data_IF_851696412606
#
_entry.id   IF_851696412606
#
_cell.length_a   1.000
_cell.length_b   1.000
_cell.length_c   1.000
_cell.angle_alpha   90.00
_cell.angle_beta   90.00
_cell.angle_gamma   90.00
#
_symmetry.space_group_name_H-M   'P 1'
#
loop_
_entity.id
_entity.type
_entity.pdbx_description
1 polymer ?
#
# COMPACT_ATOMS: atom_id res chain seq x y z
N UNK A 1 46.33 85.99 7.69
CA UNK A 1 47.51 86.28 7.90
C UNK A 1 48.55 85.20 8.31
N UNK A 2 49.46 84.45 7.21
CA UNK A 2 50.45 84.09 7.61
C UNK A 2 51.59 84.06 8.56
N UNK A 3 52.27 83.03 8.96
CA UNK A 3 53.16 82.74 8.30
C UNK A 3 53.79 81.24 9.00
N UNK A 4 53.96 80.67 8.23
CA UNK A 4 55.43 79.40 7.79
C UNK A 4 55.58 78.62 8.81
N UNK A 5 56.07 77.29 8.22
CA UNK A 5 57.47 76.89 6.96
C UNK A 5 57.54 75.76 8.07
N UNK A 6 58.08 74.78 6.60
CA UNK A 6 58.87 73.33 6.89
C UNK A 6 59.65 73.41 7.75
N UNK A 7 59.86 72.51 7.89
CA UNK A 7 61.47 71.53 8.26
C UNK A 7 61.37 70.29 8.45
N UNK A 8 62.27 69.71 7.49
CA UNK A 8 62.17 67.99 7.37
C UNK A 8 62.90 66.93 7.60
N UNK A 9 62.60 65.95 7.91
CA UNK A 9 63.33 64.73 7.34
C UNK A 9 62.26 63.36 7.17
N UNK A 10 62.52 62.94 6.21
CA UNK A 10 61.84 61.27 5.76
C UNK A 10 62.87 60.59 6.01
N UNK A 11 63.47 59.38 6.33
CA UNK A 11 63.04 57.85 5.35
C UNK A 11 62.70 56.64 6.33
N UNK A 12 62.06 56.18 5.29
CA UNK A 12 62.56 54.49 5.45
C UNK A 12 62.77 53.80 7.13
N UNK A 13 61.12 52.95 7.07
CA UNK A 13 61.92 51.55 7.38
C UNK A 13 61.99 50.67 8.80
N UNK A 14 60.37 50.45 8.80
CA UNK A 14 60.24 49.40 10.19
C UNK A 14 59.75 48.25 9.20
N UNK A 15 60.48 47.04 9.48
CA UNK A 15 59.97 45.87 8.35
C UNK A 15 58.69 44.59 9.32
N UNK A 16 58.86 44.01 8.35
CA UNK A 16 57.51 42.58 8.24
C UNK A 16 57.88 42.06 9.97
N UNK A 17 59.26 42.07 10.51
CA UNK A 17 59.76 41.26 11.80
C UNK A 17 59.38 41.99 12.61
N UNK A 18 58.75 43.30 13.30
CA UNK A 18 58.12 43.64 14.23
C UNK A 18 56.73 43.07 14.26
N UNK A 19 56.40 42.19 13.80
CA UNK A 19 55.24 41.30 13.65
C UNK A 19 55.02 39.91 14.49
N UNK A 20 55.95 39.98 14.53
CA UNK A 20 56.63 37.93 14.90
C UNK A 20 57.47 37.85 15.53
N UNK A 21 57.47 38.37 17.11
CA UNK A 21 59.10 37.74 17.67
C UNK A 21 58.44 38.41 19.32
N UNK A 22 58.06 37.26 20.35
CA UNK A 22 57.83 38.22 21.52
C UNK A 22 56.26 37.68 22.47
N UNK A 23 55.69 36.45 21.91
CA UNK A 23 55.67 35.21 23.41
C UNK A 23 56.90 35.36 24.24
N UNK A 24 56.11 35.56 26.22
CA UNK A 24 56.61 34.54 26.85
C UNK A 24 56.93 35.28 28.41
N UNK A 25 55.55 34.49 29.33
CA UNK A 25 55.73 35.13 30.69
C UNK A 25 54.90 34.61 31.37
N UNK A 26 54.60 33.03 32.11
CA UNK A 26 54.39 32.35 32.97
C UNK A 26 53.18 33.28 33.82
N UNK A 27 51.96 33.34 34.70
CA UNK A 27 51.90 31.48 35.13
C UNK A 27 51.83 31.20 36.27
N UNK A 28 50.69 31.14 37.11
CA UNK A 28 50.78 31.29 38.57
C UNK A 28 49.28 31.35 39.42
N UNK A 29 48.28 30.06 39.92
CA UNK A 29 47.66 29.54 40.61
C UNK A 29 46.67 29.69 40.56
N UNK A 30 45.48 28.76 40.07
CA UNK A 30 44.05 28.92 40.56
C UNK A 30 43.17 27.95 39.48
N UNK A 31 43.64 26.31 40.10
CA UNK A 31 42.87 25.30 39.53
C UNK A 31 41.34 25.40 40.20
N UNK A 32 40.65 25.39 39.89
CA UNK A 32 38.94 24.95 39.64
C UNK A 32 38.34 24.60 38.59
N UNK A 33 38.01 23.78 37.98
CA UNK A 33 37.45 23.49 36.57
C UNK A 33 35.82 23.72 36.12
N UNK A 34 35.83 24.56 35.37
CA UNK A 34 34.39 23.82 34.24
C UNK A 34 33.62 24.29 34.52
N UNK A 35 33.98 25.84 33.83
CA UNK A 35 32.58 26.87 33.01
C UNK A 35 33.57 27.45 31.73
N UNK A 36 33.15 26.95 30.64
CA UNK A 36 33.68 26.99 29.37
C UNK A 36 32.83 28.65 29.07
N UNK A 37 33.97 29.63 28.92
CA UNK A 37 34.02 30.17 28.08
C UNK A 37 33.49 30.32 26.73
N UNK A 38 32.14 30.93 26.63
CA UNK A 38 31.37 31.51 25.21
C UNK A 38 32.12 32.36 24.33
N UNK A 39 32.62 32.02 23.09
CA UNK A 39 33.16 33.06 22.40
C UNK A 39 31.91 33.74 21.84
N UNK A 40 31.76 34.70 22.51
CA UNK A 40 30.91 35.87 21.62
C UNK A 40 31.33 36.50 20.26
N UNK A 41 31.25 35.41 18.72
CA UNK A 41 31.16 36.05 18.16
C UNK A 41 29.89 36.38 16.94
N UNK A 42 29.17 37.34 17.45
CA UNK A 42 28.16 37.98 16.58
C UNK A 42 28.69 38.38 15.67
N UNK A 43 29.05 38.29 14.52
CA UNK A 43 28.84 39.43 13.45
C UNK A 43 27.80 39.71 12.91
N UNK A 44 27.16 40.80 12.83
CA UNK A 44 26.17 41.05 12.74
C UNK A 44 26.72 42.03 11.03
N UNK A 45 26.98 41.71 10.01
CA UNK A 45 26.45 42.83 8.92
C UNK A 45 25.40 42.01 8.32
N UNK A 46 24.57 43.33 7.89
CA UNK A 46 23.46 43.08 7.76
C UNK A 46 23.13 43.40 6.16
N UNK A 47 23.86 42.59 5.13
CA UNK A 47 23.51 43.17 3.89
C UNK A 47 22.39 42.89 3.05
N UNK A 48 22.23 44.26 2.91
CA UNK A 48 20.32 44.57 1.89
C UNK A 48 19.68 44.16 1.20
N UNK A 49 20.59 42.82 0.29
CA UNK A 49 20.28 42.57 -0.76
C UNK A 49 20.26 40.70 -0.10
N UNK A 50 20.27 40.63 0.67
CA UNK A 50 20.78 38.55 0.65
C UNK A 50 19.30 38.13 0.78
N UNK A 51 18.78 37.31 -0.47
CA UNK A 51 17.51 36.54 -0.48
C UNK A 51 17.91 35.03 0.11
N UNK A 52 18.06 34.71 1.65
CA UNK A 52 18.03 33.63 2.01
C UNK A 52 17.20 32.82 1.36
N UNK A 53 17.71 32.07 0.49
CA UNK A 53 16.92 31.04 0.08
C UNK A 53 16.82 29.98 0.92
N UNK A 54 15.57 29.25 1.38
CA UNK A 54 15.94 28.01 1.97
C UNK A 54 16.06 27.43 0.98
N UNK A 55 16.90 26.08 1.33
CA UNK A 55 17.54 25.03 0.27
C UNK A 55 16.53 24.93 -0.70
N UNK A 56 16.40 24.84 -2.01
CA UNK A 56 15.76 24.23 -2.73
C UNK A 56 15.20 22.81 -3.05
N UNK A 57 14.12 21.94 -2.42
CA UNK A 57 14.05 20.79 -2.32
C UNK A 57 13.97 20.33 -3.88
N UNK A 58 14.71 20.16 -4.49
CA UNK A 58 14.83 20.01 -6.35
C UNK A 58 14.71 18.11 -6.35
N UNK A 59 13.62 17.77 -7.21
CA UNK A 59 13.85 16.53 -7.91
C UNK A 59 13.38 16.36 -9.52
N UNK A 60 14.33 15.90 -9.93
CA UNK A 60 14.50 15.42 -11.06
C UNK A 60 13.96 14.26 -11.62
N UNK A 61 13.11 13.79 -12.97
CA UNK A 61 12.43 12.77 -13.85
C UNK A 61 13.88 13.27 -14.62
N UNK A 62 14.03 11.90 -15.21
CA UNK A 62 14.66 11.53 -16.35
C UNK A 62 15.39 12.83 -16.72
N UNK A 63 16.18 13.48 -15.58
CA UNK A 63 17.07 14.25 -15.57
C UNK A 63 16.46 15.89 -15.89
N UNK A 64 15.10 16.19 -16.10
CA UNK A 64 14.32 17.52 -16.00
C UNK A 64 13.69 17.50 -14.46
N UNK A 65 14.03 18.99 -14.20
CA UNK A 65 12.95 19.30 -13.16
C UNK A 65 11.65 18.62 -13.01
N UNK A 66 10.86 17.81 -11.82
CA UNK A 66 9.71 17.84 -11.98
C UNK A 66 8.56 18.47 -10.82
N UNK A 67 7.19 18.60 -10.64
CA UNK A 67 6.66 19.22 -9.46
C UNK A 67 6.18 18.27 -9.11
N UNK A 68 6.78 16.87 -9.09
CA UNK A 68 6.05 15.62 -8.65
C UNK A 68 5.18 15.12 -8.77
N UNK A 69 4.50 15.28 -10.17
CA UNK A 69 4.02 14.34 -10.79
C UNK A 69 4.32 13.95 -12.28
N UNK A 70 4.48 12.08 -12.16
CA UNK A 70 5.19 11.57 -13.27
C UNK A 70 3.67 10.89 -14.17
N UNK A 71 3.86 11.05 -15.17
CA UNK A 71 3.23 10.04 -15.88
C UNK A 71 4.21 9.15 -17.06
N UNK A 72 3.57 7.93 -17.11
CA UNK A 72 4.39 6.38 -17.53
C UNK A 72 3.62 6.05 -18.78
N UNK A 73 3.82 5.82 -19.93
CA UNK A 73 2.80 5.63 -21.06
C UNK A 73 3.30 6.47 -22.58
N UNK A 74 2.51 6.38 -23.39
CA UNK A 74 0.65 5.69 -23.57
C UNK A 74 1.28 3.69 -23.15
N UNK A 75 0.92 3.11 -22.94
CA UNK A 75 1.12 1.37 -22.55
C UNK A 75 -0.04 1.10 -23.51
N UNK A 76 -0.07 0.14 -24.44
CA UNK A 76 -1.18 -0.53 -25.08
C UNK A 76 -1.28 -2.03 -24.48
N UNK A 77 -2.99 -1.11 -24.28
CA UNK A 77 -3.85 -2.38 -23.42
C UNK A 77 -4.40 -3.40 -24.33
N UNK A 78 -3.04 -4.13 -24.65
CA UNK A 78 -3.82 -5.53 -25.61
C UNK A 78 -3.70 -6.48 -24.58
N UNK A 79 -4.13 -7.31 -24.77
CA UNK A 79 -4.52 -9.09 -24.00
C UNK A 79 -2.72 -9.69 -24.60
N UNK A 80 -2.65 -10.23 -24.05
CA UNK A 80 -0.75 -11.16 -23.92
C UNK A 80 -0.83 -11.79 -22.89
N UNK A 81 -0.25 -13.23 -22.97
CA UNK A 81 0.77 -13.86 -22.56
C UNK A 81 1.49 -13.57 -21.49
N UNK A 82 1.47 -13.84 -20.26
CA UNK A 82 2.27 -14.09 -19.12
C UNK A 82 4.02 -13.77 -19.77
N UNK A 83 4.05 -14.46 -20.39
CA UNK A 83 5.42 -14.68 -21.33
C UNK A 83 5.60 -13.35 -22.21
N UNK A 84 4.40 -13.10 -22.30
CA UNK A 84 4.79 -12.37 -24.08
C UNK A 84 4.39 -10.68 -23.62
N UNK A 85 4.45 -10.53 -22.38
CA UNK A 85 4.11 -8.95 -21.60
C UNK A 85 5.09 -7.86 -22.92
N UNK A 86 3.92 -7.02 -22.58
CA UNK A 86 4.93 -5.83 -22.80
C UNK A 86 6.66 -5.41 -22.17
N UNK A 87 7.11 -4.81 -23.14
CA UNK A 87 8.09 -3.93 -22.12
C UNK A 87 7.79 -2.82 -21.15
N UNK A 88 8.29 -2.94 -19.78
CA UNK A 88 8.52 -2.14 -19.51
C UNK A 88 8.59 -0.33 -19.15
N UNK A 89 7.61 0.27 -18.78
CA UNK A 89 7.95 2.10 -18.69
C UNK A 89 9.01 2.18 -17.75
N UNK A 90 9.83 3.11 -17.80
CA UNK A 90 10.69 3.50 -17.36
C UNK A 90 10.97 5.30 -16.79
N UNK A 91 11.66 5.68 -15.47
CA UNK A 91 11.35 6.86 -15.23
C UNK A 91 12.58 6.78 -14.13
N UNK A 92 13.54 7.70 -14.47
CA UNK A 92 14.72 7.89 -13.16
C UNK A 92 14.44 8.77 -12.62
N UNK A 93 14.53 8.81 -11.04
CA UNK A 93 14.56 9.44 -10.00
C UNK A 93 15.88 10.38 -9.43
N UNK A 94 15.88 11.93 -9.80
CA UNK A 94 17.50 12.04 -9.42
C UNK A 94 16.93 13.39 -8.23
N UNK A 95 18.35 13.51 -7.56
CA UNK A 95 18.22 15.15 -7.11
C UNK A 95 18.71 15.95 -7.42
N UNK A 96 18.32 17.38 -8.01
CA UNK A 96 19.10 18.42 -8.63
C UNK A 96 20.08 19.61 -7.38
N UNK A 97 19.74 19.62 -6.47
CA UNK A 97 19.78 20.75 -5.43
C UNK A 97 20.88 19.82 -4.48
N UNK A 98 20.11 19.31 -3.46
CA UNK A 98 20.52 18.83 -2.00
C UNK A 98 20.19 17.14 -1.83
N UNK A 99 20.72 16.14 -1.14
CA UNK A 99 20.93 15.09 -0.72
C UNK A 99 19.26 15.53 -0.34
N UNK A 100 18.23 14.52 -0.77
CA UNK A 100 16.99 13.67 -0.17
C UNK A 100 16.39 12.49 0.16
N UNK A 101 15.43 12.65 0.30
CA UNK A 101 14.96 11.42 0.86
C UNK A 101 13.36 11.30 -0.47
N UNK A 102 12.88 10.18 -1.07
CA UNK A 102 12.08 9.96 -1.80
C UNK A 102 10.55 8.94 -1.60
N UNK A 103 9.30 9.34 -1.40
CA UNK A 103 8.48 8.94 -1.18
C UNK A 103 7.75 8.63 -2.48
N UNK A 104 7.39 7.84 -2.86
CA UNK A 104 6.16 7.62 -4.47
C UNK A 104 5.11 7.14 -3.68
N UNK A 105 4.29 7.31 -4.57
CA UNK A 105 2.87 7.28 -4.01
C UNK A 105 2.04 7.54 -5.15
N UNK A 106 0.49 6.61 -5.21
CA UNK A 106 -0.31 6.77 -6.61
C UNK A 106 -1.51 7.72 -6.07
N UNK A 107 -2.42 7.88 -7.07
CA UNK A 107 -3.91 8.28 -6.46
C UNK A 107 -4.72 7.27 -6.16
N UNK A 108 -5.72 7.43 -5.55
CA UNK A 108 -6.56 6.07 -5.13
C UNK A 108 -7.35 5.76 -6.57
N UNK A 109 -7.36 4.50 -6.43
CA UNK A 109 -8.41 4.07 -8.05
C UNK A 109 -9.60 4.52 -8.09
N UNK A 110 -9.97 4.68 -9.54
CA UNK A 110 -11.12 5.26 -10.32
C UNK A 110 -12.15 3.75 -10.10
N UNK A 111 -13.42 4.12 -9.82
CA UNK A 111 -14.10 2.91 -10.61
C UNK A 111 -14.47 2.78 -12.23
N UNK A 112 -13.45 2.54 -12.57
CA UNK A 112 -13.47 2.03 -13.98
C UNK A 112 -12.99 0.36 -13.99
N UNK A 113 -13.50 -0.13 -15.72
CA UNK A 113 -13.15 -1.46 -15.65
C UNK A 113 -11.60 -1.69 -16.12
N UNK A 114 -10.97 -1.27 -16.01
CA UNK A 114 -9.28 -1.17 -16.52
C UNK A 114 -8.82 -0.87 -15.40
N UNK A 115 -9.48 -0.52 -14.26
CA UNK A 115 -8.58 -1.03 -13.21
C UNK A 115 -8.68 -2.20 -12.43
N UNK A 116 -9.48 -3.06 -12.72
CA UNK A 116 -9.74 -4.40 -12.06
C UNK A 116 -8.94 -5.39 -12.94
N UNK A 117 -8.84 -5.07 -14.47
CA UNK A 117 -8.10 -5.84 -15.62
C UNK A 117 -7.00 -5.75 -15.61
N UNK A 118 -6.07 -4.72 -15.80
CA UNK A 118 -4.66 -4.13 -16.01
C UNK A 118 -4.00 -4.99 -15.12
N UNK A 119 -3.42 -5.74 -15.17
CA UNK A 119 -2.30 -5.96 -14.32
C UNK A 119 -0.87 -5.15 -14.22
N UNK A 120 -0.71 -5.00 -12.83
CA UNK A 120 0.52 -4.21 -13.03
C UNK A 120 1.79 -4.58 -12.35
N UNK A 121 3.14 -4.45 -12.50
CA UNK A 121 4.34 -4.66 -11.62
C UNK A 121 5.07 -3.22 -11.48
N UNK A 122 5.47 -2.74 -10.46
CA UNK A 122 5.98 -1.56 -10.13
C UNK A 122 7.05 -2.61 -9.23
N UNK A 123 8.72 -2.01 -9.80
CA UNK A 123 10.14 -2.51 -9.61
C UNK A 123 10.28 -0.91 -9.04
N UNK A 124 11.41 -0.91 -8.02
CA UNK A 124 12.52 0.18 -7.58
C UNK A 124 13.55 -0.60 -7.81
N UNK A 125 14.84 -0.13 -8.73
CA UNK A 125 15.90 -0.43 -8.35
C UNK A 125 16.56 -2.05 -8.70
N UNK A 126 15.47 -2.79 -9.16
CA UNK A 126 15.09 -4.18 -8.97
C UNK A 126 14.06 -4.85 -8.07
N UNK A 127 13.97 -3.76 -7.04
CA UNK A 127 13.43 -4.96 -6.23
C UNK A 127 11.94 -4.72 -5.66
N UNK A 128 11.26 -5.35 -6.14
CA UNK A 128 9.66 -5.37 -6.44
C UNK A 128 8.62 -4.65 -5.42
N UNK A 129 8.21 -3.86 -5.63
CA UNK A 129 7.74 -2.77 -4.89
C UNK A 129 6.14 -3.22 -4.25
N UNK A 130 5.40 -4.26 -5.76
CA UNK A 130 4.21 -4.22 -5.51
C UNK A 130 4.03 -6.21 -5.16
N UNK A 131 5.04 -6.93 -4.49
CA UNK A 131 5.32 -8.12 -4.37
C UNK A 131 4.22 -8.81 -6.23
N UNK A 132 4.85 -8.17 -7.32
CA UNK A 132 4.61 -8.95 -8.51
C UNK A 132 3.57 -8.14 -8.94
N UNK A 133 2.81 -9.02 -10.31
CA UNK A 133 1.74 -8.16 -10.85
C UNK A 133 0.54 -8.56 -10.03
N UNK A 134 -0.31 -7.27 -9.87
CA UNK A 134 -1.64 -7.40 -9.62
C UNK A 134 -2.31 -6.39 -10.31
N UNK A 135 -3.96 -6.54 -9.76
CA UNK A 135 -4.79 -5.24 -10.63
C UNK A 135 -4.20 -3.99 -10.53
N UNK A 136 -4.47 -2.85 -11.05
CA UNK A 136 -4.02 -1.68 -10.95
C UNK A 136 -4.65 -0.80 -10.02
N UNK A 137 -5.70 -1.10 -9.83
CA UNK A 137 -6.58 -0.59 -8.75
C UNK A 137 -5.85 -1.42 -7.21
N UNK A 138 -5.55 -2.39 -6.97
CA UNK A 138 -4.79 -3.26 -5.98
C UNK A 138 -3.38 -2.34 -5.84
N UNK A 139 -3.01 -2.14 -6.72
CA UNK A 139 -1.09 -1.11 -7.05
C UNK A 139 -1.54 0.12 -6.20
N UNK A 140 -2.75 0.66 -7.05
CA UNK A 140 -3.16 1.76 -6.80
C UNK A 140 -3.30 2.35 -4.62
N UNK A 141 -4.09 1.47 -4.76
CA UNK A 141 -4.55 1.15 -3.37
C UNK A 141 -3.30 0.75 -2.04
N UNK A 142 -2.45 0.24 -2.62
CA UNK A 142 -1.09 -0.13 -1.84
C UNK A 142 -0.05 0.86 -1.94
N UNK A 143 -0.26 2.06 -3.16
CA UNK A 143 1.05 3.09 -2.91
C UNK A 143 0.04 4.15 -3.07
N UNK A 144 -1.36 4.04 -2.91
CA UNK A 144 -1.78 6.05 -2.28
C UNK A 144 -0.95 6.30 -0.77
N UNK A 145 -0.50 5.37 0.17
CA UNK A 145 -0.01 5.60 1.59
C UNK A 145 1.07 6.36 1.66
N UNK A 146 2.12 6.08 0.01
CA UNK A 146 3.02 6.45 0.04
C UNK A 146 4.10 5.64 0.69
N UNK A 147 5.23 5.05 -0.33
CA UNK A 147 6.30 4.14 -0.23
C UNK A 147 7.88 4.96 -0.40
N UNK A 148 8.14 5.25 1.07
CA UNK A 148 9.80 5.03 0.77
C UNK A 148 10.96 4.46 -0.04
N UNK A 149 11.26 5.03 -1.23
CA UNK A 149 12.37 4.16 -2.54
C UNK A 149 13.46 4.62 -2.45
N UNK A 150 13.96 5.25 -1.45
CA UNK A 150 15.52 5.95 -1.28
C UNK A 150 16.32 4.76 -0.39
N UNK A 151 17.54 4.02 -0.37
CA UNK A 151 18.05 3.92 0.68
C UNK A 151 19.37 5.16 1.11
N UNK A 152 18.38 6.11 1.94
CA UNK A 152 19.02 6.36 2.88
C UNK A 152 18.37 8.27 2.27
N UNK A 153 19.39 8.99 1.66
CA UNK A 153 19.87 9.99 1.10
C UNK A 153 20.67 9.62 -0.35
N UNK A 154 19.14 10.07 -1.36
CA UNK A 154 19.87 10.73 -2.98
C UNK A 154 20.28 11.63 -2.91
N UNK A 155 21.88 11.48 -3.32
CA UNK A 155 23.17 12.57 -3.53
C UNK A 155 22.48 13.20 -4.67
N UNK A 156 22.69 14.83 -4.42
CA UNK A 156 22.18 15.76 -5.77
C UNK A 156 23.84 15.56 -7.29
N UNK A 157 23.41 15.81 -8.12
CA UNK A 157 24.61 16.24 -8.89
C UNK A 157 24.87 15.30 -9.87
N UNK A 158 25.62 15.20 -10.63
CA UNK A 158 26.08 14.50 -11.69
C UNK A 158 26.81 13.70 -11.59
N UNK A 159 27.30 13.12 -10.42
CA UNK A 159 27.93 12.14 -10.05
C UNK A 159 27.12 11.66 -8.63
N UNK A 160 26.10 12.10 -8.13
CA UNK A 160 24.95 11.48 -7.47
C UNK A 160 23.64 10.18 -7.75
N UNK A 161 23.45 9.17 -7.56
CA UNK A 161 22.91 7.95 -7.90
C UNK A 161 21.56 8.70 -8.23
N UNK A 162 20.59 7.29 -9.21
CA UNK A 162 19.43 8.02 -9.82
C UNK A 162 18.24 6.56 -9.03
N UNK A 163 17.43 6.59 -8.54
CA UNK A 163 16.36 5.76 -8.45
C UNK A 163 15.56 5.14 -9.89
N UNK A 164 15.92 3.81 -10.34
CA UNK A 164 14.77 3.38 -11.51
C UNK A 164 13.77 3.37 -10.93
N UNK A 165 12.78 3.64 -11.80
CA UNK A 165 11.38 3.22 -11.00
C UNK A 165 10.70 2.37 -12.22
N UNK A 166 10.87 1.01 -12.81
CA UNK A 166 10.06 0.06 -13.93
C UNK A 166 8.60 -0.58 -13.72
N UNK A 167 7.89 0.10 -14.71
CA UNK A 167 6.49 -0.47 -14.74
C UNK A 167 5.75 -0.89 -15.65
N UNK A 168 5.17 -2.38 -15.45
CA UNK A 168 5.09 -3.41 -16.51
C UNK A 168 3.80 -3.78 -16.38
N UNK A 169 3.06 -2.50 -16.97
CA UNK A 169 1.62 -3.18 -17.24
C UNK A 169 1.35 -4.43 -18.33
N UNK A 170 0.34 -5.23 -18.02
CA UNK A 170 0.10 -6.32 -19.15
C UNK A 170 -1.56 -6.94 -18.90
N UNK A 171 -2.18 -6.77 -19.68
CA UNK A 171 -3.92 -7.15 -19.92
C UNK A 171 -3.43 -8.80 -19.98
N UNK A 172 -4.20 -9.52 -18.88
CA UNK A 172 -4.23 -10.83 -19.07
C UNK A 172 -5.31 -11.33 -20.57
N UNK A 173 -4.88 -12.71 -20.91
CA UNK A 173 -5.13 -12.84 -22.52
C UNK A 173 -6.96 -13.51 -21.84
N UNK A 174 -7.49 -13.71 -20.82
CA UNK A 174 -8.75 -13.77 -20.54
C UNK A 174 -9.62 -12.67 -19.67
N UNK A 175 -8.69 -11.28 -20.08
CA UNK A 175 -9.79 -10.05 -19.79
C UNK A 175 -10.74 -9.50 -20.54
N UNK A 176 -11.86 -8.62 -19.81
CA UNK A 176 -12.95 -8.73 -20.98
C UNK A 176 -12.59 -7.68 -21.84
N UNK A 177 -13.33 -8.31 -23.35
CA UNK A 177 -13.37 -7.59 -24.59
C UNK A 177 -13.26 -5.82 -24.82
N UNK A 178 -14.23 -5.34 -23.65
CA UNK A 178 -14.57 -3.90 -23.52
C UNK A 178 -13.06 -3.12 -22.98
N UNK A 179 -12.32 -3.72 -22.44
CA UNK A 179 -11.10 -2.89 -21.74
C UNK A 179 -9.93 -3.05 -22.82
N UNK A 180 -10.02 -3.77 -23.61
CA UNK A 180 -9.22 -4.25 -24.98
C UNK A 180 -9.16 -3.16 -25.96
N UNK A 181 -7.66 -2.83 -26.30
CA UNK A 181 -7.61 -2.41 -27.93
C UNK A 181 -7.81 -0.58 -27.26
N UNK A 182 -7.00 -0.15 -26.35
CA UNK A 182 -7.06 1.21 -25.85
C UNK A 182 -5.27 1.34 -25.93
N UNK A 183 -4.62 2.72 -25.49
CA UNK A 183 -3.50 3.08 -24.89
C UNK A 183 -4.53 3.75 -23.79
N UNK A 184 -3.13 3.15 -22.58
CA UNK A 184 -3.34 4.00 -21.16
C UNK A 184 -1.80 4.59 -20.60
N UNK A 185 -2.03 5.55 -19.31
CA UNK A 185 -1.45 6.13 -18.92
C UNK A 185 -1.24 5.89 -17.24
N UNK A 186 0.09 5.50 -16.69
CA UNK A 186 -0.45 5.17 -15.39
C UNK A 186 0.76 6.69 -14.62
N UNK A 187 0.09 7.10 -13.63
CA UNK A 187 -0.09 8.11 -12.76
C UNK A 187 0.79 8.25 -11.40
N UNK A 188 2.04 8.39 -11.59
CA UNK A 188 2.62 8.64 -9.79
C UNK A 188 2.94 10.05 -9.51
N UNK A 189 2.93 9.98 -7.93
CA UNK A 189 3.13 11.20 -7.74
C UNK A 189 4.38 11.29 -6.17
N UNK A 190 5.33 11.68 -6.47
CA UNK A 190 6.47 11.68 -5.96
C UNK A 190 6.31 13.03 -4.68
N UNK A 191 7.20 12.63 -3.75
CA UNK A 191 7.64 13.64 -2.68
C UNK A 191 8.92 13.71 -2.25
N UNK A 192 9.79 14.33 -1.83
CA UNK A 192 11.00 14.69 -1.39
C UNK A 192 11.11 15.53 -0.44
N UNK A 193 12.18 14.86 0.76
CA UNK A 193 12.11 16.18 2.02
C UNK A 193 13.83 16.29 2.11
N UNK A 194 14.45 17.16 2.02
CA UNK A 194 15.75 17.36 1.97
C UNK A 194 16.31 16.77 3.64
N UNK A 195 17.69 15.77 3.14
CA UNK A 195 18.39 15.00 4.39
C UNK A 195 18.62 15.52 5.42
N UNK A 196 19.11 17.02 4.99
CA UNK A 196 19.80 18.59 5.91
C UNK A 196 18.70 18.41 6.78
N UNK A 197 18.96 18.32 8.21
CA UNK A 197 18.17 19.10 9.43
C UNK A 197 16.88 17.37 10.07
N UNK A 198 17.42 16.26 9.33
CA UNK A 198 16.02 15.58 9.70
C UNK A 198 16.92 14.22 10.16
N UNK A 199 16.83 13.64 10.67
CA UNK A 199 17.57 12.42 10.94
C UNK A 199 16.67 11.09 10.68
N UNK A 200 17.12 10.10 10.34
CA UNK A 200 16.82 9.09 9.26
C UNK A 200 15.80 8.15 10.75
N UNK A 201 15.90 8.69 12.29
CA UNK A 201 14.70 7.90 13.11
C UNK A 201 13.27 8.99 13.24
N UNK A 202 13.68 9.86 12.71
CA UNK A 202 12.63 10.77 12.35
C UNK A 202 11.87 11.00 11.18
N UNK A 203 12.70 10.63 10.07
CA UNK A 203 12.35 10.70 8.77
C UNK A 203 10.87 10.07 8.49
N UNK A 204 10.69 9.14 9.39
CA UNK A 204 8.92 8.36 9.00
C UNK A 204 7.91 8.93 9.53
N UNK A 205 8.21 10.04 9.96
CA UNK A 205 7.15 11.35 10.36
C UNK A 205 6.69 12.14 9.06
N UNK A 206 8.04 12.03 7.85
CA UNK A 206 8.06 12.93 6.91
C UNK A 206 7.06 12.47 5.66
N UNK A 207 6.32 11.81 5.79
CA UNK A 207 5.65 10.90 4.64
C UNK A 207 4.46 11.81 4.52
N UNK A 208 4.27 12.58 3.60
CA UNK A 208 3.35 13.21 3.40
C UNK A 208 2.00 12.63 2.99
N UNK A 209 1.92 11.61 2.14
CA UNK A 209 0.83 10.47 1.88
C UNK A 209 0.31 9.87 3.10
N UNK A 210 1.07 9.65 4.31
CA UNK A 210 0.61 8.52 5.15
C UNK A 210 -0.85 8.96 5.63
N UNK A 211 -1.37 8.32 6.00
CA UNK A 211 -2.97 8.05 6.06
C UNK A 211 -3.92 8.58 5.24
N UNK A 212 -3.17 8.26 4.01
CA UNK A 212 -4.31 8.07 2.67
C UNK A 212 -4.37 6.74 2.62
N UNK A 213 -6.10 6.82 2.60
CA UNK A 213 -6.56 5.22 2.58
C UNK A 213 -7.89 5.62 1.51
N UNK A 214 -7.63 4.82 0.68
CA UNK A 214 -8.83 4.72 -0.60
C UNK A 214 -9.75 3.94 -0.04
N UNK A 215 -10.70 4.40 -0.18
CA UNK A 215 -12.24 3.85 0.00
C UNK A 215 -12.16 2.72 -0.72
N UNK A 216 -12.23 1.60 -0.37
CA UNK A 216 -12.53 0.55 -0.68
C UNK A 216 -14.09 0.26 -1.57
N UNK A 217 -14.35 0.13 -3.03
CA UNK A 217 -15.38 -0.03 -3.76
C UNK A 217 -15.73 -1.55 -3.25
N UNK A 218 -16.00 -1.52 -1.39
CA UNK A 218 -16.29 -2.73 -1.12
C UNK A 218 -18.01 -2.90 -0.75
N UNK A 219 -18.68 -4.21 -1.32
CA UNK A 219 -19.90 -4.17 -0.66
C UNK A 219 -19.96 -4.68 1.20
N UNK A 220 -20.55 -3.63 2.03
CA UNK A 220 -20.20 -4.89 3.55
C UNK A 220 -21.29 -5.51 3.46
N UNK A 221 -21.39 -6.79 4.40
CA UNK A 221 -22.44 -7.87 4.05
C UNK A 221 -22.36 -7.78 5.50
N UNK A 222 -23.07 -6.83 6.05
CA UNK A 222 -23.31 -6.63 7.37
C UNK A 222 -25.18 -6.04 7.59
N UNK A 223 -25.64 -6.54 9.43
CA UNK A 223 -27.11 -5.36 9.24
C UNK A 223 -27.91 -5.66 8.54
N UNK A 224 -28.41 -6.90 7.51
CA UNK A 224 -29.71 -7.43 6.85
C UNK A 224 -29.87 -6.02 5.68
N UNK A 225 -28.56 -6.08 5.03
CA UNK A 225 -28.23 -4.38 3.98
C UNK A 225 -29.00 -4.97 3.16
N UNK A 226 -29.56 -6.38 2.79
CA UNK A 226 -29.98 -6.72 1.59
C UNK A 226 -29.00 -7.10 0.11
N UNK A 227 -28.10 -7.28 0.71
CA UNK A 227 -26.72 -7.72 -0.52
C UNK A 227 -26.60 -8.71 -0.01
N UNK A 228 -26.98 -9.74 -1.23
CA UNK A 228 -26.84 -11.39 -2.01
C UNK A 228 -25.49 -11.53 -1.97
N UNK A 229 -24.55 -12.92 -1.74
CA UNK A 229 -23.56 -13.28 -1.99
C UNK A 229 -24.04 -14.49 -3.40
N UNK A 230 -22.98 -13.70 -4.19
CA UNK A 230 -23.20 -14.50 -5.67
C UNK A 230 -22.02 -15.69 -5.68
N UNK A 231 -20.92 -15.07 -5.40
CA UNK A 231 -19.84 -16.15 -5.36
C UNK A 231 -18.70 -15.93 -4.08
N UNK A 232 -18.36 -17.38 -3.33
CA UNK A 232 -17.44 -17.58 -2.67
C UNK A 232 -16.51 -18.53 -3.06
N UNK A 233 -15.30 -17.65 -2.67
CA UNK A 233 -13.55 -18.40 -3.02
C UNK A 233 -13.37 -18.83 -1.58
N UNK A 234 -13.00 -20.31 -1.07
CA UNK A 234 -12.27 -20.60 0.19
C UNK A 234 -10.95 -21.42 -0.27
N UNK A 235 -9.97 -21.59 0.94
CA UNK A 235 -8.91 -21.68 1.02
C UNK A 235 -9.33 -22.49 2.05
N UNK A 236 -8.66 -24.15 1.95
CA UNK A 236 -9.05 -25.09 2.98
C UNK A 236 -7.71 -25.08 3.84
N UNK A 237 -7.46 -24.98 5.29
CA UNK A 237 -6.83 -24.76 6.16
C UNK A 237 -5.94 -26.30 6.56
N UNK A 238 -7.25 -27.12 6.41
CA UNK A 238 -7.03 -28.67 7.06
C UNK A 238 -5.31 -29.10 6.66
N UNK A 239 -4.65 -29.92 7.27
CA UNK A 239 -3.32 -30.54 7.14
C UNK A 239 -3.12 -31.58 6.13
N UNK A 240 -4.51 -32.31 6.20
CA UNK A 240 -4.48 -33.81 5.10
C UNK A 240 -5.77 -33.29 4.13
N UNK A 241 -5.02 -33.62 3.13
CA UNK A 241 -6.50 -33.84 1.64
C UNK A 241 -7.47 -33.74 2.23
N UNK A 242 -8.84 -33.42 1.60
CA UNK A 242 -9.93 -33.82 2.02
C UNK A 242 -11.18 -33.92 0.46
N UNK A 243 -12.05 -34.41 0.76
CA UNK A 243 -13.46 -34.71 -0.32
C UNK A 243 -14.62 -33.55 0.26
N UNK A 244 -14.26 -32.51 -0.21
CA UNK A 244 -15.11 -31.52 0.63
C UNK A 244 -16.84 -31.79 -0.42
N UNK A 245 -17.61 -31.45 0.09
CA UNK A 245 -18.84 -31.48 0.14
C UNK A 245 -19.86 -30.02 0.52
N UNK A 246 -20.22 -29.07 -0.63
CA UNK A 246 -20.84 -27.92 0.21
C UNK A 246 -22.71 -27.86 -0.90
N UNK A 247 -23.13 -27.85 0.00
CA UNK A 247 -24.46 -27.97 -0.16
C UNK A 247 -25.49 -26.49 0.32
N UNK A 248 -25.70 -25.44 -0.82
CA UNK A 248 -26.73 -24.68 -0.61
C UNK A 248 -28.20 -24.64 -0.09
N UNK A 249 -28.80 -24.41 0.61
CA UNK A 249 -30.20 -24.18 1.33
C UNK A 249 -30.77 -23.40 0.30
N UNK A 250 -32.35 -23.17 -0.02
CA UNK A 250 -33.10 -22.32 -0.17
C UNK A 250 -33.16 -22.07 -2.03
N UNK A 251 -32.20 -22.06 -2.40
CA UNK A 251 -32.41 -22.07 -4.03
C UNK A 251 -33.45 -22.91 -4.78
N UNK A 252 -34.92 -22.25 -4.99
CA UNK A 252 -35.14 -23.16 -6.27
C UNK A 252 -36.88 -22.51 -6.47
N UNK A 253 -37.39 -22.48 -7.41
CA UNK A 253 -38.94 -22.41 -7.53
C UNK A 253 -39.64 -23.83 -7.28
N UNK A 254 -39.88 -23.84 -5.86
CA UNK A 254 -40.02 -25.27 -4.78
C UNK A 254 -39.72 -25.38 -3.82
N UNK A 255 -39.32 -24.43 -3.37
CA UNK A 255 -38.99 -24.80 -1.60
C UNK A 255 -40.00 -24.54 -0.81
N UNK A 256 -40.40 -26.29 -0.85
CA UNK A 256 -41.08 -26.69 0.15
C UNK A 256 -40.79 -28.21 0.44
N UNK A 257 -39.24 -27.87 1.00
CA UNK A 257 -38.76 -29.26 1.34
C UNK A 257 -36.94 -29.23 1.62
N UNK A 258 -37.00 -29.60 2.42
CA UNK A 258 -35.01 -29.92 3.33
C UNK A 258 -34.31 -30.60 2.83
N UNK A 259 -33.96 -30.57 0.85
CA UNK A 259 -33.49 -31.26 0.67
C UNK A 259 -32.23 -29.65 -0.54
N UNK A 260 -31.34 -29.36 -0.03
CA UNK A 260 -30.14 -28.58 -0.56
C UNK A 260 -29.50 -28.98 -1.76
N UNK A 261 -29.06 -28.28 -2.68
CA UNK A 261 -28.28 -27.96 -3.42
C UNK A 261 -26.87 -28.32 -3.48
N UNK A 262 -26.09 -29.50 -4.30
CA UNK A 262 -25.14 -29.80 -4.03
C UNK A 262 -23.81 -28.61 -4.92
N UNK A 263 -23.73 -27.30 -4.46
CA UNK A 263 -23.22 -26.36 -5.42
C UNK A 263 -21.27 -27.01 -5.79
N UNK A 264 -20.70 -27.75 -5.04
CA UNK A 264 -19.09 -28.31 -4.79
C UNK A 264 -18.88 -29.23 -4.42
N UNK A 265 -18.48 -30.40 -5.17
CA UNK A 265 -18.35 -31.42 -4.61
C UNK A 265 -16.72 -32.02 -5.48
N UNK A 266 -16.02 -32.33 -4.13
CA UNK A 266 -14.48 -32.29 -5.30
C UNK A 266 -13.00 -32.79 -3.63
N UNK A 267 -12.45 -33.04 -4.36
CA UNK A 267 -10.75 -33.26 -3.18
C UNK A 267 -10.15 -31.86 -3.43
N UNK A 268 -9.77 -31.35 -2.35
CA UNK A 268 -9.34 -30.32 -2.07
C UNK A 268 -7.94 -30.39 -1.16
N UNK A 269 -6.94 -30.27 -1.86
CA UNK A 269 -5.26 -30.29 -0.99
C UNK A 269 -5.21 -28.97 -0.01
N UNK A 270 -4.48 -29.39 1.02
CA UNK A 270 -3.95 -28.08 2.11
C UNK A 270 -3.68 -26.84 1.17
N UNK A 271 -4.48 -25.78 2.06
CA UNK A 271 -3.73 -24.24 1.01
C UNK A 271 -4.57 -24.25 -0.49
N UNK A 272 -5.06 -25.35 -0.88
CA UNK A 272 -5.84 -25.22 -1.94
C UNK A 272 -7.40 -24.03 -1.65
N UNK A 273 -7.78 -23.25 -2.82
CA UNK A 273 -8.63 -22.77 -2.92
C UNK A 273 -9.57 -23.46 -4.10
N UNK A 274 -10.76 -23.09 -3.55
CA UNK A 274 -12.19 -23.34 -5.01
C UNK A 274 -13.05 -22.46 -4.84
N UNK A 275 -13.87 -22.53 -5.71
CA UNK A 275 -14.96 -21.82 -6.03
C UNK A 275 -15.99 -22.25 -5.77
N UNK A 276 -17.27 -21.36 -5.44
CA UNK A 276 -18.53 -21.54 -5.10
C UNK A 276 -19.32 -20.65 -5.92
N UNK A 277 -20.08 -21.11 -6.43
CA UNK A 277 -21.12 -19.87 -7.32
C UNK A 277 -22.70 -20.34 -7.22
N UNK A 278 -23.67 -19.22 -7.18
CA UNK A 278 -25.10 -19.53 -6.98
C UNK A 278 -25.39 -20.10 -8.51
N UNK A 279 -24.66 -19.79 -9.49
CA UNK A 279 -25.31 -20.72 -10.73
C UNK A 279 -25.93 -21.95 -10.77
N UNK A 280 -24.90 -22.12 -9.74
CA UNK A 280 -25.28 -24.02 -9.27
C UNK A 280 -26.70 -24.62 -8.76
N UNK A 281 -27.38 -22.92 -8.51
CA UNK A 281 -28.03 -23.17 -7.21
C UNK A 281 -29.24 -22.08 -7.81
N UNK A 282 -29.79 -22.09 -8.78
CA UNK A 282 -30.86 -20.57 -8.86
C UNK A 282 -31.69 -20.53 -8.32
N UNK A 283 -31.82 -19.36 -7.71
CA UNK A 283 -33.54 -19.09 -6.66
C UNK A 283 -34.33 -18.27 -7.75
N UNK A 284 -35.82 -18.40 -7.46
CA UNK A 284 -36.95 -17.92 -7.95
C UNK A 284 -36.65 -16.14 -8.11
N UNK A 285 -35.69 -15.45 -7.07
CA UNK A 285 -35.88 -14.07 -6.74
C UNK A 285 -34.62 -13.84 -7.32
N UNK A 286 -33.09 -14.43 -7.02
CA UNK A 286 -32.23 -13.94 -7.69
C UNK A 286 -31.60 -15.13 -8.55
N UNK A 287 -31.01 -15.43 -9.64
CA UNK A 287 -30.51 -16.84 -9.84
C UNK A 287 -28.86 -16.59 -10.02
N UNK A 288 -28.53 -15.38 -9.66
CA UNK A 288 -27.14 -15.75 -8.93
C UNK A 288 -26.90 -15.70 -7.99
N UNK A 289 -27.71 -15.82 -6.56
CA UNK A 289 -27.22 -15.62 -5.53
C UNK A 289 -27.42 -16.94 -5.35
N UNK A 290 -25.91 -17.81 -4.16
CA UNK A 290 -25.79 -18.74 -3.51
C UNK A 290 -27.09 -19.97 -3.26
N UNK A 291 -28.12 -18.65 -1.87
CA UNK A 291 -28.89 -19.25 -1.00
C UNK A 291 -28.39 -18.44 0.36
N UNK A 292 -29.55 -18.55 1.01
CA UNK A 292 -29.39 -17.98 2.23
C UNK A 292 -28.20 -18.49 3.16
N UNK A 293 -27.85 -19.98 3.00
CA UNK A 293 -27.21 -20.91 3.98
C UNK A 293 -25.95 -22.10 2.78
N UNK A 294 -25.15 -21.85 3.43
CA UNK A 294 -24.35 -23.28 2.63
C UNK A 294 -23.94 -24.26 4.01
N UNK A 295 -23.47 -25.45 3.03
CA UNK A 295 -23.11 -26.59 4.42
C UNK A 295 -21.86 -27.00 3.57
N UNK A 296 -20.71 -27.27 4.57
CA UNK A 296 -19.57 -27.95 4.14
C UNK A 296 -19.21 -28.96 4.80
N UNK A 297 -19.42 -30.03 4.23
CA UNK A 297 -19.00 -31.16 4.91
C UNK A 297 -17.56 -31.72 4.17
N UNK A 298 -16.32 -32.14 4.41
CA UNK A 298 -15.00 -32.40 4.28
C UNK A 298 -15.38 -34.06 4.84
N UNK A 299 -16.50 -34.60 5.13
CA UNK A 299 -16.06 -36.36 5.33
C UNK A 299 -16.16 -36.57 7.21
N UNK A 300 -15.27 -35.03 7.60
CA UNK A 300 -15.40 -35.56 8.41
C UNK A 300 -16.00 -35.59 9.76
N UNK A 301 -16.19 -36.61 10.54
CA UNK A 301 -17.50 -36.75 11.95
C UNK A 301 -17.30 -36.04 12.61
N UNK A 302 -17.98 -34.59 12.58
CA UNK A 302 -17.93 -33.85 13.77
C UNK A 302 -18.47 -34.76 15.18
N UNK A 303 -16.82 -34.83 15.77
CA UNK A 303 -17.29 -35.21 17.47
C UNK A 303 -18.14 -33.90 17.83
N UNK A 304 -18.89 -35.23 18.48
CA UNK A 304 -20.22 -34.21 19.20
C UNK A 304 -19.25 -33.00 20.78
N UNK A 305 -18.24 -33.24 20.74
CA UNK A 305 -17.74 -33.18 21.84
C UNK A 305 -16.62 -32.26 22.09
N UNK A 306 -15.93 -30.95 21.17
CA UNK A 306 -15.87 -30.07 21.61
C UNK A 306 -16.51 -28.31 21.31
N UNK A 307 -17.78 -28.59 22.16
CA UNK A 307 -18.22 -27.46 23.06
C UNK A 307 -16.87 -26.77 24.04
N UNK A 308 -16.17 -25.90 23.54
CA UNK A 308 -15.56 -24.19 24.23
C UNK A 308 -14.49 -23.91 23.58
N UNK A 309 -14.28 -22.95 23.43
CA UNK A 309 -14.93 -21.60 24.00
C UNK A 309 -13.96 -20.57 23.59
N UNK A 310 -14.22 -19.57 22.73
CA UNK A 310 -13.72 -17.65 22.95
C UNK A 310 -14.22 -17.35 22.09
N UNK A 311 -14.91 -16.78 21.08
CA UNK A 311 -15.72 -15.66 21.55
C UNK A 311 -15.60 -14.14 20.83
N UNK A 312 -16.62 -13.86 20.65
CA UNK A 312 -17.63 -12.59 21.38
C UNK A 312 -19.03 -12.57 20.30
N UNK A 313 -20.36 -12.69 20.94
CA UNK A 313 -21.67 -12.55 20.24
C UNK A 313 -22.71 -12.19 21.41
N UNK A 314 -23.07 -11.25 22.21
CA UNK A 314 -23.87 -11.29 23.02
C UNK A 314 -25.44 -11.07 21.79
N UNK A 315 -25.94 -11.84 22.62
CA UNK A 315 -27.73 -12.00 22.06
C UNK A 315 -28.89 -13.20 22.57
N UNK A 316 -28.93 -12.62 23.18
CA UNK A 316 -29.91 -13.36 24.27
C UNK A 316 -31.17 -13.73 23.22
N UNK A 317 -32.14 -15.01 23.67
CA UNK A 317 -32.83 -14.59 23.08
C UNK A 317 -33.56 -16.72 22.83
N UNK A 318 -33.97 -17.59 23.54
CA UNK A 318 -35.02 -18.08 23.81
C UNK A 318 -35.34 -19.16 22.24
N UNK A 319 -34.77 -20.48 23.47
CA UNK A 319 -34.62 -21.80 22.48
C UNK A 319 -36.95 -21.84 21.86
N UNK A 320 -36.75 -22.57 20.83
CA UNK A 320 -37.76 -23.37 20.57
C UNK A 320 -37.48 -24.33 19.45
N UNK A 321 -37.23 -25.82 20.34
CA UNK A 321 -37.02 -26.79 19.37
C UNK A 321 -37.62 -27.12 18.60
N UNK A 322 -36.96 -27.54 17.62
CA UNK A 322 -37.16 -28.50 15.79
C UNK A 322 -36.79 -29.32 15.51
N UNK A 323 -36.98 -30.58 15.87
CA UNK A 323 -36.35 -31.63 15.25
C UNK A 323 -36.25 -31.69 13.81
N UNK A 324 -35.92 -31.33 12.90
CA UNK A 324 -35.98 -31.66 11.57
C UNK A 324 -34.19 -31.90 10.76
N UNK A 325 -34.13 -32.69 10.16
CA UNK A 325 -32.50 -33.29 9.85
C UNK A 325 -31.53 -31.93 9.58
N UNK A 326 -30.43 -32.01 11.00
CA UNK A 326 -29.37 -31.10 10.63
C UNK A 326 -28.71 -31.71 9.50
N UNK A 327 -28.23 -30.47 8.53
CA UNK A 327 -27.17 -31.02 7.59
C UNK A 327 -25.95 -30.97 8.35
N UNK A 328 -25.37 -31.95 7.96
CA UNK A 328 -24.64 -32.29 8.47
C UNK A 328 -23.11 -31.09 8.05
N UNK A 329 -21.85 -30.56 8.60
CA UNK A 329 -21.28 -29.48 8.23
C UNK A 329 -20.78 -28.00 9.02
N UNK A 330 -20.03 -27.60 8.59
CA UNK A 330 -19.73 -25.92 8.83
C UNK A 330 -20.70 -25.13 8.16
N UNK A 331 -21.64 -24.45 8.51
CA UNK A 331 -23.21 -23.55 7.99
C UNK A 331 -21.73 -22.04 7.77
N UNK A 332 -22.17 -21.52 6.93
CA UNK A 332 -21.79 -20.27 6.55
C UNK A 332 -23.12 -19.43 5.70
N UNK A 333 -23.54 -18.53 6.44
CA UNK A 333 -24.28 -17.34 5.98
C UNK A 333 -24.48 -16.78 5.28
N UNK A 334 -25.01 -16.34 3.58
CA UNK A 334 -24.62 -15.86 2.29
C UNK A 334 -25.69 -14.59 2.40
N UNK A 335 -26.36 -14.46 2.98
CA UNK A 335 -28.34 -13.17 2.94
C UNK A 335 -27.51 -11.99 3.83
N UNK A 336 -26.20 -12.11 4.18
CA UNK A 336 -25.84 -10.42 5.09
C UNK A 336 -26.41 -10.56 6.23
N UNK A 337 -27.47 -11.21 6.38
CA UNK A 337 -28.05 -11.07 7.83
C UNK A 337 -27.11 -11.08 9.41
N UNK A 338 -25.87 -11.93 9.06
CA UNK A 338 -24.74 -12.10 9.64
C UNK A 338 -23.48 -11.28 9.14
N UNK A 339 -22.76 -10.46 9.99
CA UNK A 339 -21.57 -10.02 9.08
C UNK A 339 -20.64 -11.51 8.49
N UNK A 340 -20.51 -11.51 7.05
CA UNK A 340 -19.53 -12.08 6.41
C UNK A 340 -18.57 -11.11 5.82
N UNK A 341 -17.19 -11.51 5.65
CA UNK A 341 -16.02 -10.52 5.44
C UNK A 341 -15.05 -11.68 4.93
N UNK A 342 -13.93 -11.09 4.00
CA UNK A 342 -13.06 -11.62 3.31
C UNK A 342 -11.93 -11.96 5.03
N UNK A 343 -11.35 -12.94 4.63
CA UNK A 343 -10.47 -13.21 6.37
C UNK A 343 -11.06 -14.50 7.28
N UNK A 344 -12.46 -14.05 6.85
CA UNK A 344 -13.49 -15.30 7.48
C UNK A 344 -13.18 -16.58 7.81
N UNK A 345 -12.72 -16.93 8.91
CA UNK A 345 -12.26 -18.38 9.30
C UNK A 345 -13.47 -19.46 9.79
N UNK A 346 -14.37 -19.90 9.08
CA UNK A 346 -15.16 -20.71 9.43
C UNK A 346 -15.31 -22.11 9.77
N UNK A 347 -15.64 -23.27 11.21
CA UNK A 347 -15.09 -24.39 11.54
C UNK A 347 -13.80 -24.59 11.82
N UNK A 348 -12.43 -24.00 11.44
CA UNK A 348 -10.73 -23.75 11.70
C UNK A 348 -10.62 -24.26 10.11
N UNK A 349 -10.95 -24.22 9.64
CA UNK A 349 -10.79 -25.17 7.75
C UNK A 349 -11.19 -24.74 7.01
N UNK A 350 -11.99 -23.49 6.90
CA UNK A 350 -12.18 -22.64 5.97
C UNK A 350 -12.06 -21.28 5.56
N UNK A 351 -11.03 -20.65 5.11
CA UNK A 351 -10.89 -18.99 5.08
C UNK A 351 -11.64 -18.63 3.56
N UNK A 352 -12.40 -17.52 4.18
CA UNK A 352 -12.55 -16.82 2.68
C UNK A 352 -11.69 -15.65 2.30
N UNK A 353 -11.51 -16.18 0.78
CA UNK A 353 -10.31 -15.19 0.25
C UNK A 353 -10.51 -14.37 -0.72
N UNK A 354 -12.24 -14.66 -0.91
CA UNK A 354 -12.58 -13.55 -1.88
C UNK A 354 -14.22 -14.36 -1.66
N UNK A 355 -14.88 -12.82 -2.14
CA UNK A 355 -16.39 -13.23 -2.16
C UNK A 355 -16.93 -11.98 -3.10
N UNK A 356 -17.91 -12.19 -3.70
CA UNK A 356 -18.69 -11.51 -4.19
C UNK A 356 -20.20 -11.31 -4.42
N UNK A 357 -20.71 -10.15 -4.97
CA UNK A 357 -22.22 -9.97 -4.68
C UNK A 357 -22.85 -10.98 -6.10
N UNK A 358 -23.98 -10.87 -5.99
CA UNK A 358 -24.99 -11.50 -7.39
C UNK A 358 -24.60 -10.01 -8.35
N UNK A 359 -24.16 -9.20 -8.38
CA UNK A 359 -24.20 -8.63 -9.40
C UNK A 359 -22.14 -8.05 -9.55
N UNK A 360 -21.73 -8.91 -8.61
CA UNK A 360 -19.85 -9.33 -9.25
C UNK A 360 -19.58 -8.02 -8.38
N UNK A 361 -19.79 -7.61 -7.19
CA UNK A 361 -19.09 -6.43 -6.56
C UNK A 361 -18.44 -7.54 -5.24
N UNK A 362 -17.51 -6.67 -4.98
CA UNK A 362 -16.48 -7.62 -3.85
C UNK A 362 -16.73 -7.19 -2.65
N UNK A 363 -17.10 -8.03 -1.53
CA UNK A 363 -17.37 -7.87 -0.46
C UNK A 363 -16.39 -7.46 0.94
N UNK A 364 -16.59 -6.92 1.47
CA UNK A 364 -15.43 -6.06 2.77
C UNK A 364 -14.42 -7.19 3.50
N UNK A 365 -13.55 -7.03 3.52
CA UNK A 365 -12.44 -7.87 4.45
C UNK A 365 -12.61 -7.67 5.79
N UNK A 366 -12.06 -8.87 6.67
CA UNK A 366 -12.08 -8.19 8.22
C UNK A 366 -10.89 -7.55 8.22
N UNK A 367 -9.68 -7.02 7.43
CA UNK A 367 -8.97 -6.50 7.38
C UNK A 367 -9.57 -5.11 6.30
N UNK A 368 -9.58 -3.72 6.86
CA UNK A 368 -10.29 -2.60 5.94
C UNK A 368 -9.32 -2.81 4.58
N UNK A 369 -9.62 -3.79 3.86
CA UNK A 369 -8.67 -3.46 2.33
C UNK A 369 -9.02 -2.29 1.86
#
# INVERSE_FOLDING_TARGET
>A
MNPDSDDGRRPSGLSRRRLLAGIGGVGAVGMASGLGTGAYLADREAFPNNVFGAGEVGLTVDGNPTDGTVTVGPFPVNRTTFDERPVPGTFEIGASANPVRVWLATDCPEDDPLGDALEVEVVVDGEPLTDGHRPLDEVERLLAGGRRIDDGCLEAGPDGGSILVEVSPYLPADAPDEVAGSETDLTFRLYAEQCRHVSEADAAGSNPFAGTECASACVPCEDENGVAVGSLTLRYLGDDPATVVVVATGGGAGGNGTGGTTVFDGDVAPDETFVIDGTASPTTGDPGWIGPNIYLDDGASADPETGGGGGNGNGGGNGNGNSGGSQAGVNIHTSCSVPLRVGDVYGGLYEIVAAATTDGEPLCGTEEN
#
